data_IF_700417469753
#
_entry.id   IF_700417469753
#
_cell.length_a   1.000
_cell.length_b   1.000
_cell.length_c   1.000
_cell.angle_alpha   90.00
_cell.angle_beta   90.00
_cell.angle_gamma   90.00
#
_symmetry.space_group_name_H-M   'P 1'
#
loop_
_entity.id
_entity.type
_entity.pdbx_description
1 polymer ?
#
# COMPACT_ATOMS: atom_id res chain seq x y z
N UNK A 1 -15.96 32.64 13.46
CA UNK A 1 -16.74 31.68 13.46
C UNK A 1 -15.98 30.29 13.81
N UNK A 2 -16.07 30.15 14.99
CA UNK A 2 -15.31 28.77 15.44
C UNK A 2 -15.30 27.23 14.64
N UNK A 3 -14.23 27.32 14.06
CA UNK A 3 -14.62 26.08 13.76
C UNK A 3 -14.44 24.60 14.84
N UNK A 4 -15.53 23.70 15.07
CA UNK A 4 -15.55 23.06 16.34
C UNK A 4 -14.51 22.09 15.83
N UNK A 5 -13.38 22.08 17.09
CA UNK A 5 -12.50 21.33 17.27
C UNK A 5 -13.25 19.29 17.13
N UNK A 6 -13.00 18.95 15.76
CA UNK A 6 -13.48 17.62 16.13
C UNK A 6 -13.02 16.98 17.45
N UNK A 7 -14.32 16.56 18.10
CA UNK A 7 -14.47 16.14 19.39
C UNK A 7 -14.01 14.78 19.21
N UNK A 8 -13.25 14.47 20.35
CA UNK A 8 -12.33 13.40 20.53
C UNK A 8 -13.45 12.39 20.35
N UNK A 9 -14.53 12.22 19.89
CA UNK A 9 -15.20 11.00 20.31
C UNK A 9 -14.17 9.84 20.55
N UNK A 10 -14.41 9.65 21.47
CA UNK A 10 -14.22 8.19 21.88
C UNK A 10 -14.35 7.42 21.32
N UNK A 11 -13.29 6.33 20.39
CA UNK A 11 -13.88 5.64 19.62
C UNK A 11 -15.14 4.63 20.54
N UNK A 12 -16.28 4.17 19.26
CA UNK A 12 -17.23 3.79 19.80
C UNK A 12 -16.80 2.56 20.60
N UNK A 13 -16.93 2.40 21.80
CA UNK A 13 -16.93 1.01 22.69
C UNK A 13 -17.46 -0.19 21.92
N UNK A 14 -17.86 -0.51 20.96
CA UNK A 14 -17.71 -1.59 20.34
C UNK A 14 -16.49 -1.91 19.67
N UNK A 15 -15.44 -1.13 19.51
CA UNK A 15 -14.15 -1.88 19.15
C UNK A 15 -13.17 -2.19 20.38
N UNK A 16 -13.45 -2.11 21.75
CA UNK A 16 -13.41 -2.84 22.78
C UNK A 16 -14.29 -4.35 23.44
N UNK A 17 -15.04 -4.46 22.50
CA UNK A 17 -15.41 -5.83 22.07
C UNK A 17 -16.08 -6.34 21.11
N UNK A 18 -14.64 -6.82 20.69
CA UNK A 18 -14.57 -7.97 19.71
C UNK A 18 -14.64 -8.65 20.53
N UNK A 19 -15.44 -9.11 21.16
CA UNK A 19 -15.13 -10.32 22.53
C UNK A 19 -15.31 -11.45 21.69
N UNK A 20 -14.36 -12.70 21.88
CA UNK A 20 -14.35 -13.67 21.23
C UNK A 20 -15.94 -14.29 20.94
N UNK A 21 -16.67 -13.84 21.08
CA UNK A 21 -18.24 -14.51 20.76
C UNK A 21 -18.49 -13.20 19.26
N UNK A 22 -18.06 -12.90 18.56
CA UNK A 22 -18.46 -12.11 17.36
C UNK A 22 -17.84 -12.91 16.65
N UNK A 23 -16.03 -13.03 16.57
CA UNK A 23 -15.56 -13.39 15.54
C UNK A 23 -14.72 -14.80 15.80
N UNK A 24 -15.68 -16.16 15.55
CA UNK A 24 -15.52 -17.17 16.32
C UNK A 24 -14.51 -17.79 15.43
N UNK A 25 -14.07 -17.58 14.10
CA UNK A 25 -12.84 -18.13 13.59
C UNK A 25 -12.29 -17.11 13.11
N UNK A 26 -11.43 -16.27 13.83
CA UNK A 26 -10.10 -15.56 13.10
C UNK A 26 -9.23 -16.64 12.77
N UNK A 27 -8.76 -17.08 11.37
CA UNK A 27 -7.52 -17.88 11.10
C UNK A 27 -6.36 -17.05 11.04
N UNK A 28 -5.50 -17.42 11.78
CA UNK A 28 -3.79 -17.18 11.45
C UNK A 28 -3.48 -17.13 10.16
N UNK A 29 -2.93 -16.19 9.29
CA UNK A 29 -2.71 -16.51 8.38
C UNK A 29 -1.36 -16.89 8.26
N UNK A 30 -0.27 -16.04 8.44
CA UNK A 30 1.26 -16.70 9.35
C UNK A 30 1.77 -15.61 9.93
N UNK A 31 3.33 -15.79 10.31
CA UNK A 31 3.97 -14.47 10.62
C UNK A 31 4.99 -14.11 10.15
N UNK A 32 5.62 -12.97 9.72
CA UNK A 32 6.29 -12.52 8.74
C UNK A 32 7.39 -11.64 9.38
N UNK A 33 8.43 -11.31 8.86
CA UNK A 33 9.23 -10.08 9.10
C UNK A 33 8.67 -8.85 8.78
N UNK A 34 8.06 -8.84 7.80
CA UNK A 34 7.70 -7.38 7.19
C UNK A 34 6.04 -7.66 6.75
N UNK A 35 5.32 -6.75 6.84
CA UNK A 35 3.93 -7.05 6.27
C UNK A 35 3.75 -5.73 5.53
N UNK A 36 3.52 -5.34 4.03
CA UNK A 36 3.51 -4.59 2.94
C UNK A 36 1.59 -4.33 2.91
N UNK A 37 1.12 -3.23 3.77
CA UNK A 37 -0.24 -3.00 3.60
C UNK A 37 -0.36 -1.81 2.07
N UNK A 38 -1.26 -2.70 0.57
CA UNK A 38 -1.43 -2.09 -0.24
C UNK A 38 -0.67 -2.33 -1.39
N UNK A 39 -0.70 -2.99 -2.44
CA UNK A 39 0.03 -3.33 -3.64
C UNK A 39 0.16 -2.08 -4.37
N UNK A 40 -0.11 -1.04 -4.56
CA UNK A 40 0.05 0.21 -5.37
C UNK A 40 1.93 0.29 -5.78
N UNK A 41 2.27 1.09 -6.29
CA UNK A 41 3.47 1.60 -6.73
C UNK A 41 4.56 1.59 -5.35
N UNK A 42 4.20 2.20 -4.75
CA UNK A 42 4.89 2.28 -2.92
C UNK A 42 4.81 0.70 -2.49
N UNK A 43 3.99 -0.19 -2.42
CA UNK A 43 3.80 -1.33 -1.86
C UNK A 43 4.68 -2.10 -2.71
N UNK A 44 4.73 -2.43 -4.03
CA UNK A 44 5.49 -3.19 -4.89
C UNK A 44 7.18 -2.66 -4.31
N UNK A 45 7.30 -1.15 -4.49
CA UNK A 45 8.48 -1.03 -3.91
C UNK A 45 9.07 -1.25 -3.02
N UNK A 46 8.28 -1.16 -1.97
CA UNK A 46 8.49 -1.63 -0.38
C UNK A 46 8.79 -3.28 -0.02
N UNK A 47 7.88 -4.44 -1.04
CA UNK A 47 8.01 -5.59 -0.38
C UNK A 47 8.87 -6.17 -1.48
N UNK A 48 9.56 -5.38 -2.96
CA UNK A 48 10.36 -6.00 -3.61
C UNK A 48 11.75 -5.22 -2.62
N UNK A 49 12.07 -4.39 -1.89
CA UNK A 49 13.30 -4.09 -1.48
C UNK A 49 13.30 -4.92 -0.03
N UNK A 50 12.18 -5.30 0.18
CA UNK A 50 12.02 -6.54 1.86
C UNK A 50 12.56 -7.47 1.40
N UNK A 51 12.48 -8.24 0.87
CA UNK A 51 12.67 -9.44 -0.04
C UNK A 51 14.29 -9.60 -0.21
N UNK A 52 14.49 -8.72 -0.95
CA UNK A 52 16.02 -8.64 -1.40
C UNK A 52 16.37 -8.29 -0.69
N UNK A 53 16.80 -7.63 0.39
CA UNK A 53 16.96 -7.75 1.79
C UNK A 53 17.02 -9.41 2.70
N UNK A 54 16.47 -9.88 2.63
CA UNK A 54 16.37 -11.27 2.89
C UNK A 54 14.74 -11.57 3.86
N UNK A 55 14.05 -10.12 4.28
CA UNK A 55 13.18 -10.11 5.01
C UNK A 55 11.81 -11.11 4.16
N UNK A 56 11.07 -12.28 5.57
CA UNK A 56 10.27 -12.85 5.05
C UNK A 56 9.26 -12.10 4.42
N UNK A 57 8.33 -11.74 4.13
CA UNK A 57 7.62 -10.39 3.03
C UNK A 57 6.65 -11.00 2.90
N UNK A 58 5.27 -10.54 3.72
CA UNK A 58 3.40 -10.47 2.76
C UNK A 58 3.10 -9.53 2.06
N UNK A 59 2.88 -9.21 1.13
CA UNK A 59 2.19 -8.27 0.27
C UNK A 59 0.75 -8.27 0.63
N UNK A 60 0.04 -7.36 0.98
CA UNK A 60 -1.73 -7.22 0.75
C UNK A 60 -2.15 -6.28 0.19
N UNK A 61 -3.24 -6.62 -1.18
CA UNK A 61 -3.28 -5.92 -1.69
C UNK A 61 -4.94 -6.16 -1.71
N UNK A 62 -5.78 -5.32 -2.05
CA UNK A 62 -7.41 -5.44 -2.01
C UNK A 62 -7.68 -5.76 -3.41
N UNK A 63 -7.28 -5.22 -4.31
CA UNK A 63 -7.75 -5.85 -5.73
C UNK A 63 -6.46 -6.83 -6.33
N UNK A 64 -6.97 -7.29 -7.51
CA UNK A 64 -6.69 -8.58 -8.59
C UNK A 64 -5.14 -8.41 -9.32
N UNK A 65 -4.53 -7.33 -8.74
CA UNK A 65 -3.31 -6.63 -9.77
C UNK A 65 -2.34 -5.86 -8.85
N UNK A 66 -1.42 -6.32 -8.84
CA UNK A 66 -0.13 -4.74 -8.19
C UNK A 66 -0.49 -3.64 -8.97
N UNK A 67 0.13 -2.45 -8.49
CA UNK A 67 0.39 -1.90 -9.16
C UNK A 67 -0.36 -0.51 -8.93
N UNK A 68 -1.75 -0.54 -8.26
CA UNK A 68 -2.88 0.42 -7.92
C UNK A 68 -3.12 1.48 -8.35
N UNK A 69 -3.17 2.59 -8.39
CA UNK A 69 -3.36 3.92 -9.52
C UNK A 69 -3.24 3.69 -11.40
N UNK A 70 -1.84 2.86 -10.93
CA UNK A 70 -1.17 3.00 -12.33
C UNK A 70 -1.93 1.40 -13.08
N UNK A 71 -2.72 0.31 -12.47
CA UNK A 71 -2.99 -0.61 -13.10
C UNK A 71 -5.01 -0.32 -12.93
N UNK A 72 -5.45 -1.16 -11.79
CA UNK A 72 -6.72 -0.79 -11.24
C UNK A 72 -6.76 0.71 -11.36
N UNK A 73 -6.76 1.95 -11.19
CA UNK A 73 -6.83 3.00 -11.17
C UNK A 73 -6.42 3.51 -12.55
N UNK A 74 -5.91 3.01 -13.47
CA UNK A 74 -6.32 3.08 -15.59
C UNK A 74 -5.73 4.64 -15.46
N UNK A 75 -4.50 4.99 -14.12
CA UNK A 75 -3.37 5.96 -14.25
C UNK A 75 -2.64 5.96 -14.89
N UNK A 76 -2.36 5.61 -16.24
CA UNK A 76 -1.39 4.99 -17.50
C UNK A 76 0.01 6.13 -17.40
N UNK A 77 -0.59 7.42 -16.68
CA UNK A 77 0.72 8.13 -16.61
C UNK A 77 1.87 8.57 -15.28
N UNK A 78 2.84 7.78 -15.11
CA UNK A 78 3.47 7.80 -13.70
C UNK A 78 5.04 8.93 -14.14
N UNK A 79 4.99 9.74 -13.06
CA UNK A 79 5.84 10.61 -13.27
C UNK A 79 6.17 11.38 -11.90
N UNK A 80 7.38 11.97 -11.86
CA UNK A 80 8.56 12.68 -12.29
C UNK A 80 9.54 11.84 -12.15
N UNK A 81 10.59 11.27 -13.05
CA UNK A 81 11.98 10.44 -12.61
C UNK A 81 12.57 11.67 -13.03
N UNK A 82 13.23 12.08 -13.49
CA UNK A 82 14.00 13.54 -13.90
C UNK A 82 13.12 15.19 -13.52
N UNK A 83 14.29 16.11 -13.31
CA UNK A 83 13.84 17.20 -13.24
C UNK A 83 13.64 17.74 -14.38
N UNK A 84 12.92 19.29 -14.60
CA UNK A 84 12.68 19.89 -16.15
C UNK A 84 14.29 20.20 -16.61
N UNK A 85 14.48 20.34 -17.89
CA UNK A 85 15.17 21.02 -18.58
C UNK A 85 16.82 20.77 -17.98
N UNK A 86 16.50 18.88 -18.22
CA UNK A 86 17.75 18.09 -18.08
C UNK A 86 18.33 18.03 -16.91
N UNK A 87 17.78 18.22 -15.47
CA UNK A 87 18.29 18.09 -14.24
C UNK A 87 18.78 16.80 -14.37
N UNK A 88 19.54 16.20 -12.88
CA UNK A 88 20.04 15.20 -13.00
C UNK A 88 18.54 14.25 -12.61
N UNK A 89 18.59 12.72 -12.76
CA UNK A 89 17.55 12.04 -12.44
C UNK A 89 17.42 11.80 -10.75
N UNK A 90 16.35 12.20 -10.76
CA UNK A 90 15.74 12.45 -8.81
C UNK A 90 14.88 10.97 -8.60
N UNK A 91 14.44 10.05 -9.05
CA UNK A 91 13.99 8.75 -9.19
C UNK A 91 14.96 7.46 -9.65
N UNK A 92 15.44 6.96 -8.53
CA UNK A 92 16.26 5.82 -9.08
C UNK A 92 15.49 4.51 -7.89
N UNK A 93 16.96 3.36 -8.08
CA UNK A 93 16.40 2.12 -7.42
C UNK A 93 15.39 1.74 -8.06
N UNK A 94 14.25 0.84 -7.64
CA UNK A 94 13.36 -0.16 -8.13
C UNK A 94 12.42 0.73 -8.78
N UNK A 95 11.39 2.27 -8.50
CA UNK A 95 11.02 2.61 -9.50
C UNK A 95 11.60 2.97 -10.94
N UNK A 96 13.21 2.82 -11.08
CA UNK A 96 13.54 3.03 -12.24
C UNK A 96 14.06 1.79 -12.90
N UNK A 97 14.14 0.60 -12.33
CA UNK A 97 14.40 -0.87 -12.73
C UNK A 97 13.11 -1.35 -13.47
N UNK A 98 11.93 -1.17 -13.00
CA UNK A 98 10.89 -1.29 -12.94
C UNK A 98 10.55 -0.59 -14.68
N UNK A 99 10.78 1.02 -14.75
CA UNK A 99 10.45 1.90 -15.43
C UNK A 99 11.20 1.04 -16.88
N UNK A 100 12.16 0.66 -16.89
CA UNK A 100 13.28 0.22 -17.96
C UNK A 100 12.79 -1.21 -18.26
N UNK A 101 12.66 -1.58 -17.30
CA UNK A 101 11.77 -3.52 -17.32
C UNK A 101 10.61 -3.34 -18.58
N UNK A 102 9.79 -2.41 -17.99
CA UNK A 102 8.01 -2.00 -18.40
C UNK A 102 8.68 -1.61 -19.78
N UNK A 103 9.30 -0.83 -20.19
CA UNK A 103 9.96 -0.47 -21.36
C UNK A 103 10.25 -1.43 -22.37
N UNK A 104 11.49 -2.24 -22.12
CA UNK A 104 11.77 -3.05 -22.96
C UNK A 104 11.14 -4.67 -23.27
N UNK A 105 9.85 -4.79 -22.57
CA UNK A 105 9.04 -6.08 -22.37
C UNK A 105 7.52 -5.89 -22.37
N UNK A 106 7.31 -5.14 -21.78
CA UNK A 106 6.09 -4.67 -21.97
C UNK A 106 4.93 -3.47 -22.11
N UNK A 107 5.53 -2.99 -23.59
CA UNK A 107 5.13 -1.77 -24.25
C UNK A 107 5.09 -0.47 -23.47
N UNK A 108 5.55 0.03 -22.46
CA UNK A 108 5.70 0.93 -22.49
C UNK A 108 6.73 1.99 -22.66
N UNK A 109 6.50 3.46 -22.55
CA UNK A 109 7.78 4.62 -22.94
C UNK A 109 8.34 4.86 -21.72
N UNK A 110 9.41 4.91 -21.52
CA UNK A 110 10.07 5.47 -20.39
C UNK A 110 11.40 6.13 -21.23
N UNK A 111 10.57 7.72 -21.75
CA UNK A 111 11.59 8.41 -21.80
C UNK A 111 12.51 9.64 -20.59
N UNK A 112 12.61 8.27 -19.45
CA UNK A 112 13.48 8.82 -18.51
C UNK A 112 12.99 9.69 -17.43
N UNK A 113 11.99 10.58 -17.86
CA UNK A 113 11.13 11.97 -17.37
C UNK A 113 9.61 11.11 -16.70
N UNK A 114 8.97 10.58 -17.18
CA UNK A 114 7.79 10.04 -17.93
C UNK A 114 7.83 8.41 -17.87
N UNK A 115 7.05 7.65 -17.18
CA UNK A 115 6.74 6.40 -17.39
C UNK A 115 5.63 6.41 -17.96
N UNK A 116 4.88 5.96 -19.30
CA UNK A 116 3.83 5.94 -20.12
C UNK A 116 4.10 3.84 -19.74
N UNK A 117 2.65 3.76 -19.76
CA UNK A 117 2.52 2.27 -19.48
C UNK A 117 1.20 1.89 -19.80
N UNK A 118 1.24 0.46 -20.42
CA UNK A 118 0.38 -0.40 -21.42
C UNK A 118 0.24 -1.01 -19.73
N UNK A 119 -1.33 -1.11 -19.73
CA UNK A 119 -2.00 -1.63 -18.24
C UNK A 119 -1.61 -3.02 -17.74
N UNK A 120 -2.05 -3.77 -18.53
CA UNK A 120 -1.77 -5.35 -18.83
C UNK A 120 -1.01 -5.63 -19.22
N UNK A 121 0.26 -5.08 -19.59
CA UNK A 121 1.67 -5.43 -19.62
C UNK A 121 2.43 -5.17 -18.19
N UNK A 122 2.04 -4.01 -17.77
CA UNK A 122 2.12 -3.64 -16.17
C UNK A 122 1.84 -4.34 -15.09
N UNK A 123 0.58 -4.80 -15.62
CA UNK A 123 0.09 -6.00 -14.46
C UNK A 123 1.41 -6.88 -14.61
N UNK A 124 1.52 -7.72 -15.80
CA UNK A 124 2.71 -8.99 -15.76
C UNK A 124 3.35 -8.83 -15.48
N UNK A 125 3.98 -7.35 -15.27
CA UNK A 125 5.97 -6.76 -15.61
C UNK A 125 5.68 -7.13 -13.74
N UNK A 126 4.72 -6.84 -13.56
CA UNK A 126 4.81 -6.41 -11.57
C UNK A 126 4.84 -7.83 -10.72
N UNK A 127 3.83 -8.85 -11.00
CA UNK A 127 3.29 -10.16 -11.39
C UNK A 127 5.01 -11.00 -11.22
N UNK A 128 5.41 -10.74 -12.97
CA UNK A 128 6.58 -11.17 -12.82
C UNK A 128 7.25 -10.66 -11.55
N UNK A 129 7.85 -9.47 -11.45
CA UNK A 129 8.69 -8.87 -10.63
C UNK A 129 8.60 -9.34 -9.12
N UNK A 130 7.59 -9.81 -8.90
CA UNK A 130 7.01 -10.14 -7.51
C UNK A 130 7.50 -11.76 -7.38
N UNK A 131 7.43 -12.42 -8.39
CA UNK A 131 7.63 -14.04 -8.56
C UNK A 131 8.98 -14.39 -8.28
N UNK A 132 9.72 -13.38 -9.14
CA UNK A 132 11.15 -13.77 -9.13
C UNK A 132 12.23 -13.17 -8.00
N UNK A 133 11.33 -12.54 -7.28
CA UNK A 133 11.82 -12.10 -5.87
C UNK A 133 11.39 -13.31 -4.94
N UNK A 134 10.17 -13.84 -4.82
CA UNK A 134 9.57 -14.26 -4.03
C UNK A 134 9.04 -13.83 -2.52
N UNK A 135 8.45 -12.95 -3.38
CA UNK A 135 7.54 -12.04 -2.52
C UNK A 135 5.92 -12.44 -2.51
N UNK A 136 5.60 -12.94 -1.35
CA UNK A 136 4.32 -13.47 -1.29
C UNK A 136 3.02 -12.26 -1.25
N UNK A 137 2.25 -12.50 -2.10
CA UNK A 137 1.12 -11.42 -2.26
C UNK A 137 -0.33 -12.21 -2.15
N UNK A 138 -1.02 -11.35 -1.34
CA UNK A 138 -2.36 -11.94 -1.04
C UNK A 138 -3.22 -10.74 -1.57
N UNK A 139 -3.90 -10.97 -2.90
CA UNK A 139 -4.67 -10.36 -3.34
C UNK A 139 -6.35 -10.76 -3.18
N UNK A 140 -7.26 -9.69 -2.96
CA UNK A 140 -8.30 -9.36 -2.54
C UNK A 140 -8.70 -9.75 -1.36
N UNK A 141 -7.93 -8.62 -0.85
CA UNK A 141 -7.48 -8.82 0.96
C UNK A 141 -7.79 -7.53 1.36
N UNK A 142 -8.85 -6.59 1.94
CA UNK A 142 -8.92 -5.55 2.65
C UNK A 142 -8.23 -5.63 3.85
N UNK A 143 -7.72 -4.33 4.20
CA UNK A 143 -6.49 -4.26 5.49
C UNK A 143 -7.87 -3.75 6.13
N UNK A 144 -8.34 -4.73 7.33
CA UNK A 144 -9.51 -4.39 7.92
C UNK A 144 -9.52 -3.61 9.28
N UNK A 145 -8.38 -3.74 10.30
CA UNK A 145 -7.41 -3.26 11.31
C UNK A 145 -6.20 -3.69 11.54
N UNK A 146 -5.81 -3.18 12.20
CA UNK A 146 -4.29 -3.19 12.82
C UNK A 146 -3.93 -3.95 14.30
N UNK A 147 -3.47 -5.06 14.57
CA UNK A 147 -3.31 -5.55 15.74
C UNK A 147 -1.81 -4.66 17.04
N UNK A 148 -2.61 -4.08 17.78
CA UNK A 148 -1.58 -2.92 18.69
C UNK A 148 -1.09 -4.34 20.07
N UNK A 149 0.58 -4.27 19.89
CA UNK A 149 0.79 -4.84 21.10
C UNK A 149 1.91 -4.01 21.85
N UNK A 150 1.83 -3.70 23.19
CA UNK A 150 2.64 -2.76 23.93
C UNK A 150 2.60 -1.32 23.13
N UNK A 151 1.67 -0.80 22.26
CA UNK A 151 1.55 0.30 21.67
C UNK A 151 2.42 0.47 20.36
N UNK A 152 2.57 -0.77 19.27
CA UNK A 152 3.50 -1.30 18.46
C UNK A 152 2.44 -1.80 17.38
N UNK A 153 2.45 -1.57 16.32
CA UNK A 153 1.72 -2.08 15.24
C UNK A 153 2.23 -3.69 15.08
N UNK A 154 1.98 -5.18 15.37
CA UNK A 154 2.37 -5.97 15.41
C UNK A 154 1.94 -7.12 14.94
N UNK A 155 0.67 -6.78 13.56
CA UNK A 155 0.02 -7.60 12.71
C UNK A 155 -1.17 -6.53 11.84
N UNK A 156 -1.58 -7.43 10.99
CA UNK A 156 -2.61 -7.13 10.10
C UNK A 156 -4.21 -7.73 10.64
N UNK A 157 -5.53 -7.29 10.73
CA UNK A 157 -6.25 -7.75 9.98
C UNK A 157 -7.06 -7.66 9.06
N UNK A 158 -7.31 -9.02 8.21
CA UNK A 158 -7.75 -8.59 6.63
C UNK A 158 -8.92 -9.60 6.63
N UNK A 159 -9.63 -9.00 5.84
CA UNK A 159 -10.89 -9.81 5.51
C UNK A 159 -10.79 -9.59 3.72
N UNK A 160 -11.38 -11.11 3.66
CA UNK A 160 -11.33 -11.16 2.13
C UNK A 160 -12.78 -12.89 2.17
N UNK A 161 -12.73 -13.17 1.00
CA UNK A 161 -13.48 -14.13 0.48
C UNK A 161 -13.82 -15.47 1.54
N UNK A 162 -12.73 -15.79 2.14
CA UNK A 162 -12.50 -16.84 3.05
C UNK A 162 -12.69 -16.78 4.15
N UNK A 163 -13.00 -15.16 4.53
CA UNK A 163 -12.91 -14.37 6.17
C UNK A 163 -12.04 -13.78 6.55
N UNK A 164 -11.95 -13.66 7.97
CA UNK A 164 -11.11 -12.79 8.32
C UNK A 164 -9.82 -13.28 8.89
N UNK A 165 -8.86 -13.05 8.18
CA UNK A 165 -7.56 -13.36 8.68
C UNK A 165 -6.61 -12.76 9.27
N UNK A 166 -5.72 -13.19 10.04
CA UNK A 166 -4.39 -12.32 10.72
C UNK A 166 -3.23 -12.72 10.30
N UNK A 167 -2.50 -11.89 9.89
CA UNK A 167 -0.91 -11.82 9.64
C UNK A 167 -0.49 -11.20 10.67
N UNK A 168 0.82 -11.53 11.50
CA UNK A 168 1.47 -11.23 12.58
C UNK A 168 3.02 -10.56 11.79
N UNK A 169 3.53 -9.47 12.36
CA UNK A 169 4.50 -9.02 11.34
C UNK A 169 5.69 -8.24 12.59
N UNK A 170 7.17 -8.16 12.95
CA UNK A 170 8.08 -7.81 13.26
C UNK A 170 8.20 -6.22 12.55
N UNK A 171 7.60 -5.68 11.19
CA UNK A 171 7.78 -4.61 10.64
C UNK A 171 6.31 -4.47 10.22
N UNK A 172 5.35 -3.42 9.70
CA UNK A 172 4.21 -3.10 8.61
C UNK A 172 4.92 -1.74 8.42
N UNK A 173 4.27 -1.80 6.90
CA UNK A 173 4.64 -0.69 6.00
C UNK A 173 3.14 -0.93 5.49
N UNK A 174 2.94 0.82 5.97
CA UNK A 174 1.80 1.44 5.04
C UNK A 174 2.27 2.09 3.93
N UNK A 175 0.97 1.60 2.50
CA UNK A 175 0.97 1.82 1.57
C UNK A 175 0.06 1.96 0.89
N UNK A 176 -1.67 1.80 1.76
CA UNK A 176 -2.67 2.18 1.36
C UNK A 176 -2.82 3.17 0.83
N UNK A 177 -2.19 4.36 0.30
CA UNK A 177 -2.14 5.97 -0.17
C UNK A 177 -2.91 6.56 1.14
N UNK A 178 -3.96 6.42 1.86
CA UNK A 178 -4.38 6.53 2.88
C UNK A 178 -4.05 6.98 4.01
N UNK A 179 -3.26 6.59 4.22
CA UNK A 179 -2.83 5.73 5.84
C UNK A 179 -3.20 5.10 6.52
N UNK A 180 -4.22 4.06 5.97
CA UNK A 180 -5.23 3.30 6.67
C UNK A 180 -4.21 2.32 8.29
N UNK A 181 -3.20 2.14 7.89
CA UNK A 181 -2.72 1.14 8.89
C UNK A 181 -2.16 2.62 10.15
N UNK A 182 -1.74 3.40 9.66
CA UNK A 182 -1.27 4.43 10.92
C UNK A 182 -2.35 5.01 11.15
N UNK A 183 -3.54 5.42 10.60
CA UNK A 183 -4.68 5.67 11.46
C UNK A 183 -4.90 4.76 12.27
N UNK A 184 -5.69 3.37 11.87
CA UNK A 184 -6.32 2.67 12.54
C UNK A 184 -4.73 2.23 14.13
N UNK A 185 -4.01 2.57 13.79
CA UNK A 185 -2.67 2.68 14.94
C UNK A 185 -2.79 3.28 15.60
N UNK A 186 -3.48 4.38 15.69
CA UNK A 186 -3.63 5.61 16.30
C UNK A 186 -2.39 7.21 16.06
N UNK A 187 -2.25 6.85 14.79
CA UNK A 187 -0.87 7.49 14.99
C UNK A 187 -1.37 9.04 14.77
N UNK A 188 -0.72 10.32 14.91
CA UNK A 188 -1.35 11.40 14.87
C UNK A 188 -1.61 12.09 13.44
N UNK A 189 -2.72 12.13 12.48
CA UNK A 189 -2.86 12.31 11.34
C UNK A 189 -3.72 14.32 11.09
N UNK A 190 -2.76 14.74 9.97
CA UNK A 190 -3.31 15.82 9.60
C UNK A 190 -4.24 15.74 8.41
N UNK A 191 -5.22 16.69 8.64
CA UNK A 191 -6.25 16.76 7.08
C UNK A 191 -6.09 17.69 6.26
N UNK A 192 -5.98 17.80 5.18
CA UNK A 192 -6.10 18.98 4.58
C UNK A 192 -5.14 20.20 4.87
N UNK A 193 -5.33 20.82 4.33
CA UNK A 193 -4.34 22.32 4.38
C UNK A 193 -4.24 23.21 5.79
N UNK A 194 -3.27 23.28 6.24
CA UNK A 194 -3.32 24.23 7.69
C UNK A 194 -3.95 25.51 7.94
N UNK A 195 -3.88 26.09 6.50
CA UNK A 195 -4.49 27.75 6.75
C UNK A 195 -5.45 27.60 6.66
N UNK A 196 -6.55 26.75 5.85
CA UNK A 196 -6.92 26.62 5.34
C UNK A 196 -8.89 25.76 4.94
N UNK A 197 -7.83 24.57 5.90
CA UNK A 197 -8.61 22.91 5.99
C UNK A 197 -8.73 22.31 4.71
N UNK A 198 -9.06 23.31 3.22
CA UNK A 198 -8.68 22.26 1.97
C UNK A 198 -8.27 21.06 1.94
N UNK A 199 -8.30 20.18 1.29
CA UNK A 199 -8.56 19.07 0.66
C UNK A 199 -8.19 19.12 -0.85
N UNK A 200 -7.03 17.79 -1.24
CA UNK A 200 -6.86 17.89 -2.45
C UNK A 200 -8.57 17.43 -3.55
N UNK A 201 -8.51 18.57 -4.45
CA UNK A 201 -9.72 18.01 -4.64
C UNK A 201 -9.80 16.50 -5.76
N UNK A 202 -11.26 16.30 -5.71
CA UNK A 202 -11.70 14.87 -6.53
C UNK A 202 -11.23 15.08 -7.44
N UNK A 203 -10.58 13.68 -8.15
CA UNK A 203 -9.99 13.96 -9.44
C UNK A 203 -10.84 12.27 -10.15
N UNK A 204 -11.60 12.68 -11.40
CA UNK A 204 -12.81 12.15 -11.87
C UNK A 204 -11.40 11.73 -13.02
N UNK A 205 -11.26 10.16 -13.63
CA UNK A 205 -10.51 9.46 -14.45
C UNK A 205 -11.77 9.28 -15.93
#
# INVERSE_FOLDING_TARGET
MALSTVNEKTMPETRRRADEELLPDIEMYGDYDVVVAGGGPAGVCAGLASVRRGAKTLLVEQFNCLGGMATAGLHQHIGVFMGEGGQPQIVGGLPREIGERAEQNWGASFGGRYLDVEIEGFKCLLDEMAGESGLEVLFYSLVADVILEDGRAAGLVMSNKSGVLVARADRIIDCTGDADVAYRAGCPMDFGRAEDGRTQPGTLM
#
